data_IF_168364941972
#
_entry.id   IF_168364941972
#
_cell.length_a   1.000
_cell.length_b   1.000
_cell.length_c   1.000
_cell.angle_alpha   90.00
_cell.angle_beta   90.00
_cell.angle_gamma   90.00
#
_symmetry.space_group_name_H-M   'P 1'
#
loop_
_entity.id
_entity.type
_entity.pdbx_description
1 polymer ?
#
# COMPACT_ATOMS: atom_id res chain seq x y z
N UNK A 1 -27.04 -5.95 62.91
CA UNK A 1 -28.04 -5.31 63.77
C UNK A 1 -28.04 -4.04 62.41
N UNK A 2 -29.55 -4.30 61.72
CA UNK A 2 -30.49 -3.76 61.90
C UNK A 2 -30.74 -2.46 61.81
N UNK A 3 -31.09 -1.76 60.25
CA UNK A 3 -31.14 -0.31 60.70
C UNK A 3 -32.99 -0.24 61.31
N UNK A 4 -32.92 1.20 61.29
CA UNK A 4 -34.49 1.52 61.20
C UNK A 4 -34.24 2.88 60.03
N UNK A 5 -35.36 3.05 59.11
CA UNK A 5 -35.96 3.99 57.98
C UNK A 5 -36.84 5.16 59.55
N UNK A 6 -36.78 6.41 58.79
CA UNK A 6 -37.99 7.46 59.53
C UNK A 6 -38.41 8.00 58.40
N UNK A 7 -39.60 8.09 57.94
CA UNK A 7 -40.54 8.95 56.84
C UNK A 7 -41.37 9.57 57.94
N UNK A 8 -41.59 11.23 57.64
CA UNK A 8 -42.86 11.78 57.55
C UNK A 8 -42.28 13.41 57.63
N UNK A 9 -42.51 14.60 56.53
CA UNK A 9 -43.31 15.31 56.38
C UNK A 9 -43.46 16.52 56.56
N UNK A 10 -43.14 17.24 56.16
CA UNK A 10 -44.42 18.64 56.26
C UNK A 10 -44.06 19.74 54.91
N UNK A 11 -44.99 20.11 54.99
CA UNK A 11 -45.63 21.42 53.73
C UNK A 11 -44.36 22.51 53.55
N UNK A 12 -43.86 22.90 52.93
CA UNK A 12 -43.62 24.44 52.25
C UNK A 12 -44.03 25.07 50.72
N UNK A 13 -44.95 26.09 50.79
CA UNK A 13 -45.14 26.96 50.16
C UNK A 13 -44.23 27.60 49.22
N UNK A 14 -44.47 28.57 48.02
CA UNK A 14 -44.20 28.82 47.19
C UNK A 14 -43.14 30.00 47.80
N UNK A 15 -41.77 30.19 46.47
CA UNK A 15 -41.52 31.67 46.77
C UNK A 15 -40.94 31.60 45.21
N UNK A 16 -41.87 32.09 44.40
CA UNK A 16 -41.17 32.54 42.61
C UNK A 16 -40.20 33.56 43.33
N UNK A 17 -39.09 33.36 42.59
CA UNK A 17 -37.69 34.32 42.67
C UNK A 17 -37.37 34.40 41.19
N UNK A 18 -37.16 35.47 40.72
CA UNK A 18 -36.86 35.60 38.90
C UNK A 18 -35.35 35.67 39.25
N UNK A 19 -34.67 34.72 39.02
CA UNK A 19 -33.44 34.48 38.95
C UNK A 19 -32.99 34.84 37.48
N UNK A 20 -32.08 36.37 37.32
CA UNK A 20 -31.17 36.70 36.47
C UNK A 20 -30.21 35.63 35.08
N UNK A 21 -30.08 35.63 34.19
CA UNK A 21 -29.87 34.65 33.27
C UNK A 21 -28.11 34.41 33.74
N UNK A 22 -27.30 33.17 33.61
CA UNK A 22 -26.20 32.68 33.55
C UNK A 22 -26.01 31.61 32.70
N UNK A 23 -26.48 31.68 31.63
CA UNK A 23 -26.24 30.37 30.25
C UNK A 23 -24.91 30.21 30.62
N UNK A 24 -24.13 29.11 31.10
CA UNK A 24 -22.77 28.36 31.24
C UNK A 24 -22.90 27.52 29.59
N UNK A 25 -22.60 28.16 28.40
CA UNK A 25 -22.63 27.83 27.32
C UNK A 25 -20.56 27.17 27.42
N UNK A 26 -21.19 25.57 27.95
CA UNK A 26 -19.89 24.87 28.15
C UNK A 26 -20.00 24.41 26.87
N UNK A 27 -18.74 25.33 26.36
CA UNK A 27 -17.99 24.88 25.02
C UNK A 27 -17.56 23.43 25.03
N UNK A 28 -17.82 22.38 24.55
CA UNK A 28 -16.94 21.02 24.56
C UNK A 28 -15.55 21.64 24.17
N UNK A 29 -14.36 20.84 24.66
CA UNK A 29 -13.28 20.87 23.97
C UNK A 29 -12.96 20.51 22.51
N UNK A 30 -12.11 21.64 21.74
CA UNK A 30 -12.22 21.23 20.49
C UNK A 30 -11.68 20.04 20.20
N UNK A 31 -11.87 19.13 19.62
CA UNK A 31 -11.06 17.65 19.39
C UNK A 31 -9.84 17.84 18.70
N UNK A 32 -8.93 18.11 19.24
CA UNK A 32 -7.43 18.05 17.75
C UNK A 32 -7.87 17.08 17.02
N UNK A 33 -8.14 17.51 16.07
CA UNK A 33 -8.42 16.48 14.22
C UNK A 33 -6.61 16.56 14.13
N UNK A 34 -6.24 15.28 14.39
CA UNK A 34 -4.56 15.46 14.41
C UNK A 34 -4.72 15.54 12.85
N UNK A 35 -4.33 16.57 12.27
CA UNK A 35 -4.42 16.99 10.34
C UNK A 35 -3.42 15.96 10.26
N UNK A 36 -3.70 14.59 9.59
CA UNK A 36 -2.79 13.92 8.61
C UNK A 36 -2.61 14.45 7.55
N UNK A 37 -1.38 14.82 7.61
CA UNK A 37 -0.54 15.38 5.93
C UNK A 37 -1.17 14.81 4.79
N UNK A 38 -2.09 15.30 4.36
CA UNK A 38 -2.70 14.91 3.06
C UNK A 38 -1.95 15.32 1.88
N UNK A 39 -1.58 14.40 1.14
CA UNK A 39 -0.87 14.90 -0.09
C UNK A 39 -1.43 15.89 -1.27
N UNK A 40 -1.16 16.48 -2.46
CA UNK A 40 -1.84 17.46 -3.38
C UNK A 40 -3.29 16.83 -3.95
N UNK A 41 -3.07 15.39 -3.92
CA UNK A 41 -4.31 14.52 -4.33
C UNK A 41 -5.67 13.79 -2.97
N UNK A 42 -4.90 14.47 -2.21
CA UNK A 42 -6.02 13.90 -1.18
C UNK A 42 -5.54 12.55 -1.00
N UNK A 43 -4.86 11.83 -0.70
CA UNK A 43 -4.04 10.68 -0.62
C UNK A 43 -2.85 10.92 0.89
N UNK A 44 -3.37 9.95 1.94
CA UNK A 44 -2.72 9.89 2.96
C UNK A 44 -0.94 9.91 2.48
N UNK A 45 -0.53 10.87 3.31
CA UNK A 45 1.34 11.02 3.13
C UNK A 45 1.85 9.90 4.17
N UNK A 46 2.66 8.92 3.60
CA UNK A 46 3.78 8.44 4.52
C UNK A 46 4.27 9.34 5.09
N UNK A 47 5.66 8.86 6.31
CA UNK A 47 6.36 9.07 6.84
C UNK A 47 7.61 8.42 7.36
N UNK A 48 8.72 9.17 7.72
CA UNK A 48 9.92 8.26 8.53
C UNK A 48 11.02 7.70 7.62
N UNK A 49 11.16 7.58 6.11
CA UNK A 49 11.21 7.19 4.58
C UNK A 49 11.61 8.31 4.01
N UNK A 50 12.25 8.18 3.16
CA UNK A 50 12.56 8.97 1.38
C UNK A 50 11.65 9.05 0.72
N UNK A 51 11.32 7.68 -0.15
CA UNK A 51 10.88 7.36 -1.24
C UNK A 51 10.38 5.90 -1.02
N UNK A 52 9.21 5.47 -2.24
CA UNK A 52 8.27 4.69 -2.45
C UNK A 52 8.91 3.59 -3.21
N UNK A 53 9.35 2.37 -3.21
CA UNK A 53 9.04 1.62 -4.86
C UNK A 53 7.86 0.36 -4.96
N UNK A 54 7.34 0.87 -5.39
CA UNK A 54 6.26 -0.16 -6.34
C UNK A 54 7.03 -1.33 -6.90
N UNK A 55 6.84 -2.19 -6.05
CA UNK A 55 6.60 -3.80 -6.86
C UNK A 55 5.69 -4.65 -7.87
N UNK A 56 6.38 -4.73 -9.14
CA UNK A 56 5.42 -5.24 -9.93
C UNK A 56 5.29 -6.52 -10.42
N UNK A 57 5.32 -7.56 -9.87
CA UNK A 57 5.23 -8.71 -10.19
C UNK A 57 5.06 -9.52 -11.37
N UNK A 58 5.70 -10.32 -12.24
CA UNK A 58 5.05 -11.02 -13.48
C UNK A 58 4.59 -12.04 -12.72
N UNK A 59 3.46 -12.49 -12.98
CA UNK A 59 2.91 -13.55 -12.34
C UNK A 59 2.98 -15.00 -12.52
N UNK A 60 2.91 -15.49 -14.48
CA UNK A 60 3.47 -16.16 -14.73
C UNK A 60 4.87 -17.07 -14.24
N UNK A 61 5.69 -16.11 -14.37
CA UNK A 61 7.44 -16.35 -14.01
C UNK A 61 7.25 -16.21 -12.52
N UNK A 62 6.76 -15.81 -11.72
CA UNK A 62 6.45 -16.47 -10.18
C UNK A 62 5.71 -17.47 -9.76
N UNK A 63 4.55 -17.96 -10.19
CA UNK A 63 4.13 -19.38 -10.52
C UNK A 63 5.51 -20.62 -11.43
N UNK A 64 6.07 -20.04 -12.03
CA UNK A 64 7.08 -21.11 -12.58
C UNK A 64 8.26 -21.67 -11.55
N UNK A 65 8.98 -20.24 -11.05
CA UNK A 65 9.96 -19.92 -10.19
C UNK A 65 9.37 -20.83 -9.20
N UNK A 66 8.98 -20.23 -8.29
CA UNK A 66 8.23 -21.14 -7.27
C UNK A 66 7.64 -22.69 -7.45
N UNK A 67 7.44 -23.08 -8.47
CA UNK A 67 6.44 -24.00 -8.59
C UNK A 67 5.52 -24.46 -7.17
N UNK A 68 5.27 -25.84 -6.62
CA UNK A 68 4.82 -26.17 -5.31
C UNK A 68 4.86 -25.40 -4.44
N UNK A 69 5.44 -24.15 -4.38
CA UNK A 69 5.62 -23.54 -3.19
C UNK A 69 4.84 -22.26 -3.55
N UNK A 70 4.50 -21.84 -4.50
CA UNK A 70 3.80 -20.99 -5.03
C UNK A 70 2.43 -20.90 -4.81
N UNK A 71 1.85 -19.71 -4.33
CA UNK A 71 0.57 -19.06 -3.76
C UNK A 71 -0.63 -19.77 -4.94
N UNK A 72 -1.01 -20.63 -4.04
CA UNK A 72 -2.14 -21.03 -5.07
C UNK A 72 -3.35 -20.21 -5.35
N UNK A 73 -3.71 -19.53 -4.35
CA UNK A 73 -5.14 -18.82 -4.93
C UNK A 73 -4.00 -17.37 -6.43
N UNK A 74 -2.91 -17.03 -6.60
CA UNK A 74 -2.49 -16.48 -7.41
C UNK A 74 -2.18 -17.61 -8.34
N UNK A 75 -1.72 -18.71 -8.66
CA UNK A 75 -1.18 -19.69 -10.03
C UNK A 75 -2.72 -20.93 -9.90
N UNK A 76 -3.52 -20.16 -9.71
CA UNK A 76 -4.66 -21.13 -9.96
C UNK A 76 -4.76 -21.20 -11.44
N UNK A 77 -5.17 -22.23 -12.18
CA UNK A 77 -5.71 -22.52 -13.58
C UNK A 77 -6.58 -21.36 -14.43
N UNK A 78 -6.96 -20.80 -13.58
CA UNK A 78 -8.19 -19.69 -13.96
C UNK A 78 -7.79 -18.52 -13.55
N UNK A 79 -6.59 -18.05 -13.76
CA UNK A 79 -5.82 -16.93 -13.23
C UNK A 79 -4.93 -16.00 -14.15
N UNK A 80 -5.81 -15.79 -15.47
CA UNK A 80 -4.46 -15.02 -16.01
C UNK A 80 -4.39 -14.32 -15.73
N UNK A 81 -3.12 -14.05 -14.87
CA UNK A 81 -2.83 -12.82 -14.10
C UNK A 81 -1.35 -12.37 -14.98
N UNK A 82 -1.40 -10.93 -15.40
CA UNK A 82 0.36 -10.58 -15.82
C UNK A 82 0.87 -9.94 -14.83
N UNK A 83 1.05 -8.30 -14.53
CA UNK A 83 1.43 -7.97 -13.45
C UNK A 83 1.59 -7.61 -12.66
N UNK A 84 1.21 -8.24 -11.27
CA UNK A 84 0.11 -7.92 -10.18
C UNK A 84 1.31 -7.08 -9.13
N UNK A 85 0.45 -6.51 -8.05
CA UNK A 85 1.42 -5.81 -6.95
C UNK A 85 2.12 -6.58 -6.11
N UNK A 86 3.26 -6.39 -5.73
CA UNK A 86 4.08 -7.34 -5.06
C UNK A 86 4.05 -6.55 -3.86
N UNK A 87 4.18 -5.53 -3.72
CA UNK A 87 4.21 -4.38 -2.42
C UNK A 87 4.33 -3.02 -2.84
N UNK A 88 4.05 -2.12 -1.96
CA UNK A 88 4.62 -0.39 -2.29
C UNK A 88 5.26 -0.71 -0.89
N UNK A 89 6.95 -0.43 -0.38
CA UNK A 89 7.73 -0.13 -0.37
C UNK A 89 8.61 0.72 0.39
N UNK A 90 8.37 1.77 1.41
CA UNK A 90 9.12 2.74 2.17
C UNK A 90 10.76 2.19 2.07
N UNK A 91 11.21 3.71 1.10
CA UNK A 91 12.73 3.11 1.32
C UNK A 91 13.63 4.67 1.80
N UNK A 92 14.69 4.40 2.47
CA UNK A 92 15.88 4.81 1.91
C UNK A 92 16.72 5.47 1.11
N UNK A 93 17.51 6.40 1.08
CA UNK A 93 18.57 6.57 -0.08
C UNK A 93 19.29 5.42 -0.52
N UNK A 94 19.48 4.85 0.59
CA UNK A 94 20.30 4.08 0.59
C UNK A 94 19.93 2.75 2.11
N UNK A 95 19.48 1.64 1.32
CA UNK A 95 18.44 0.55 2.21
C UNK A 95 16.99 1.08 2.22
N UNK A 96 16.39 0.41 3.19
CA UNK A 96 15.20 0.25 3.00
C UNK A 96 14.89 -0.12 5.03
N UNK A 97 13.53 0.73 5.99
CA UNK A 97 13.04 0.15 6.71
C UNK A 97 12.25 -1.70 6.77
N UNK A 98 12.25 -2.16 7.56
CA UNK A 98 11.59 -3.12 7.55
C UNK A 98 10.82 -3.58 8.86
N UNK A 99 9.66 -4.41 8.88
CA UNK A 99 9.23 -5.02 10.45
C UNK A 99 8.98 -3.57 11.54
N UNK A 100 9.11 -2.57 10.97
CA UNK A 100 9.09 -1.40 11.91
C UNK A 100 7.95 -2.11 13.01
N UNK A 101 8.09 -1.12 14.12
CA UNK A 101 6.83 -1.08 15.40
C UNK A 101 5.94 -0.40 14.93
N UNK A 102 4.62 -0.90 15.33
CA UNK A 102 3.59 0.13 14.91
C UNK A 102 2.17 -0.02 15.88
N UNK A 103 1.68 0.85 16.05
CA UNK A 103 0.43 0.89 17.20
C UNK A 103 -1.20 -0.10 16.46
N UNK A 104 -0.86 -0.26 14.78
CA UNK A 104 -1.42 -1.40 14.06
C UNK A 104 -1.54 -2.99 14.38
N UNK A 105 -2.37 -3.71 13.97
CA UNK A 105 -2.07 -5.10 14.37
C UNK A 105 -1.47 -5.73 13.34
N UNK A 106 -0.21 -6.74 13.67
CA UNK A 106 -0.07 -7.21 12.50
C UNK A 106 -0.72 -8.01 11.48
N UNK A 107 -1.96 -8.29 11.69
CA UNK A 107 -2.68 -8.89 10.90
C UNK A 107 -3.73 -7.81 10.26
N UNK A 108 -3.85 -7.57 9.00
CA UNK A 108 -4.55 -7.41 8.43
C UNK A 108 -5.96 -7.41 7.98
N UNK A 109 -7.06 -6.92 8.45
CA UNK A 109 -8.43 -7.47 8.85
C UNK A 109 -8.75 -8.15 6.85
N UNK A 110 -9.55 -9.18 7.33
CA UNK A 110 -10.16 -10.31 5.83
C UNK A 110 -11.09 -9.00 4.92
N UNK A 111 -11.91 -8.41 5.92
CA UNK A 111 -12.77 -7.46 5.37
C UNK A 111 -11.74 -6.29 4.67
N UNK A 112 -10.89 -5.65 5.55
CA UNK A 112 -9.95 -4.61 5.09
C UNK A 112 -9.43 -5.21 3.18
N UNK A 113 -8.55 -6.35 3.67
CA UNK A 113 -7.64 -6.79 2.62
C UNK A 113 -8.19 -7.28 1.32
N UNK A 114 -9.69 -7.91 1.55
CA UNK A 114 -10.24 -8.50 0.52
C UNK A 114 -10.71 -7.48 -0.88
N UNK A 115 -10.60 -6.26 -0.45
CA UNK A 115 -11.21 -5.08 -1.26
C UNK A 115 -10.03 -4.88 -2.25
N UNK A 116 -8.92 -5.42 -2.35
CA UNK A 116 -7.29 -5.26 -3.04
C UNK A 116 -6.75 -6.55 -3.72
N UNK A 117 -8.13 -7.33 -3.43
CA UNK A 117 -7.41 -8.81 -4.25
C UNK A 117 -7.25 -8.96 -6.05
N UNK A 118 -7.95 -7.81 -6.25
CA UNK A 118 -7.47 -7.30 -7.69
C UNK A 118 -6.61 -6.47 -8.04
N UNK A 119 -5.78 -6.01 -7.21
CA UNK A 119 -4.47 -5.34 -7.21
C UNK A 119 -3.75 -6.31 -6.84
N UNK A 120 -3.68 -7.01 -5.87
CA UNK A 120 -2.59 -7.79 -4.86
C UNK A 120 -3.30 -9.25 -4.92
N UNK A 121 -2.42 -10.30 -5.01
CA UNK A 121 -3.23 -11.82 -5.68
C UNK A 121 -3.34 -12.08 -4.77
N UNK A 122 -3.32 -12.51 -3.25
CA UNK A 122 -3.72 -12.79 -1.79
C UNK A 122 -3.81 -12.07 -0.68
N UNK A 123 -4.62 -12.56 0.14
CA UNK A 123 -4.82 -12.11 1.38
C UNK A 123 -3.28 -12.24 2.21
N UNK A 124 -2.44 -14.23 1.74
CA UNK A 124 -1.30 -13.82 2.71
C UNK A 124 -0.30 -12.94 2.19
N UNK A 125 -0.18 -12.28 0.82
CA UNK A 125 1.02 -11.30 0.41
C UNK A 125 0.43 -10.46 0.71
N UNK A 126 -0.46 -9.73 1.09
CA UNK A 126 -1.61 -8.33 1.67
C UNK A 126 -0.51 -8.40 3.16
N UNK A 127 -0.96 -9.53 4.06
CA UNK A 127 -0.69 -9.65 5.59
C UNK A 127 1.06 -9.47 5.69
N UNK A 128 2.04 -10.03 4.73
CA UNK A 128 3.45 -10.38 4.40
C UNK A 128 3.74 -8.42 4.16
N UNK A 129 3.05 -8.20 3.28
CA UNK A 129 3.61 -7.23 2.89
C UNK A 129 3.49 -5.50 4.41
N UNK A 130 2.47 -5.60 4.68
CA UNK A 130 1.95 -4.96 5.49
C UNK A 130 3.04 -4.73 6.58
N UNK A 131 3.18 -6.39 7.29
CA UNK A 131 3.74 -6.80 8.26
C UNK A 131 5.63 -5.93 8.25
N UNK A 132 5.85 -6.12 6.69
CA UNK A 132 7.56 -6.10 6.74
C UNK A 132 7.41 -5.05 6.14
N UNK A 133 6.24 -4.16 5.12
CA UNK A 133 7.22 -2.97 4.86
C UNK A 133 5.99 -1.74 4.86
N UNK A 134 4.40 -2.03 5.17
CA UNK A 134 3.41 -1.12 5.48
C UNK A 134 3.49 -0.39 6.95
N UNK A 135 3.92 -1.51 7.83
CA UNK A 135 3.94 -1.33 9.19
C UNK A 135 5.06 0.37 9.16
N UNK A 136 6.13 0.78 8.56
CA UNK A 136 7.05 1.51 8.50
C UNK A 136 6.68 2.58 7.54
N UNK A 137 5.56 2.44 7.18
CA UNK A 137 5.16 3.89 6.37
C UNK A 137 4.49 4.99 7.22
N UNK A 138 4.19 4.91 8.54
CA UNK A 138 3.57 5.66 10.10
C UNK A 138 2.28 5.76 9.30
N UNK A 139 1.74 5.14 8.16
CA UNK A 139 0.21 4.93 7.95
C UNK A 139 -0.48 3.52 8.68
N UNK A 140 -1.98 4.18 8.73
CA UNK A 140 -2.86 2.96 9.47
C UNK A 140 -3.08 2.24 8.12
N UNK A 141 -2.92 0.34 8.45
CA UNK A 141 -3.34 -0.19 7.48
C UNK A 141 -4.20 -0.14 5.82
N UNK A 142 -5.61 0.92 6.29
CA UNK A 142 -6.28 1.32 5.45
C UNK A 142 -5.78 2.30 4.34
N UNK A 143 -5.27 3.38 5.32
CA UNK A 143 -4.51 4.29 4.80
C UNK A 143 -3.11 3.49 3.58
N UNK A 144 -2.71 3.01 4.16
CA UNK A 144 -1.43 2.53 3.21
C UNK A 144 -1.81 1.59 2.18
N UNK A 145 -2.91 0.43 2.37
CA UNK A 145 -3.54 -0.11 1.35
C UNK A 145 -4.13 0.96 0.65
N UNK A 146 -5.01 1.64 0.54
CA UNK A 146 -5.51 2.86 -0.31
C UNK A 146 -4.50 3.89 -0.86
N UNK A 147 -2.82 4.15 -0.19
CA UNK A 147 -1.86 4.45 -1.09
C UNK A 147 -1.25 3.10 -1.84
N UNK A 148 -1.67 1.98 -1.50
CA UNK A 148 -0.56 0.97 -2.52
C UNK A 148 -1.86 0.91 -3.89
N UNK A 149 -3.00 1.24 -3.86
CA UNK A 149 -3.85 1.24 -4.83
C UNK A 149 -2.83 2.43 -5.97
N UNK A 150 -3.42 3.06 -5.27
CA UNK A 150 -3.25 4.33 -6.25
C UNK A 150 -1.63 4.75 -6.89
N UNK A 151 -0.71 3.84 -5.78
CA UNK A 151 0.30 3.62 -6.70
C UNK A 151 0.45 2.83 -7.71
N UNK A 152 -0.30 1.76 -7.32
CA UNK A 152 -0.70 0.94 -8.95
C UNK A 152 -1.43 1.67 -10.36
N UNK A 153 -2.45 2.14 -9.75
CA UNK A 153 -3.21 2.97 -10.83
C UNK A 153 -2.38 4.05 -11.45
N UNK A 154 -1.47 4.94 -10.41
CA UNK A 154 -0.70 5.69 -11.14
C UNK A 154 0.62 5.18 -12.17
N UNK A 155 0.78 3.82 -12.34
CA UNK A 155 1.48 3.12 -13.40
C UNK A 155 0.42 2.30 -14.69
N UNK A 156 0.78 2.93 -16.12
CA UNK A 156 0.16 2.52 -16.87
C UNK A 156 1.35 1.34 -17.03
N UNK A 157 0.95 -0.08 -17.17
CA UNK A 157 1.63 -0.95 -17.32
C UNK A 157 2.06 -0.83 -19.31
N UNK A 158 3.04 -1.14 -20.10
CA UNK A 158 2.92 -0.84 -21.46
C UNK A 158 1.72 -2.27 -22.65
N UNK A 159 1.58 -1.99 -23.31
CA UNK A 159 0.58 -2.66 -24.25
C UNK A 159 1.63 -4.25 -25.57
N UNK A 160 2.34 -3.98 -24.77
CA UNK A 160 3.78 -5.06 -24.99
C UNK A 160 3.54 -6.58 -24.05
N UNK A 161 3.12 -5.69 -22.37
CA UNK A 161 2.97 -6.75 -21.73
C UNK A 161 1.15 -7.08 -21.13
N UNK A 162 0.41 -6.95 -22.79
CA UNK A 162 -0.57 -7.48 -22.50
C UNK A 162 -0.63 -8.70 -22.77
N UNK A 163 -1.27 -9.54 -22.10
CA UNK A 163 -1.84 -10.56 -22.55
C UNK A 163 -2.16 -11.65 -23.61
N UNK A 164 -2.65 -10.70 -24.83
CA UNK A 164 -2.85 -11.05 -26.20
C UNK A 164 -1.79 -10.78 -26.85
N UNK A 165 -0.63 -10.31 -26.64
CA UNK A 165 0.44 -9.85 -27.05
C UNK A 165 1.70 -9.74 -26.45
N UNK A 166 1.62 -10.66 -25.98
CA UNK A 166 3.04 -10.75 -24.89
C UNK A 166 4.46 -11.09 -25.56
N UNK A 167 5.17 -10.60 -25.48
CA UNK A 167 6.49 -11.02 -26.31
C UNK A 167 6.88 -12.31 -26.08
N UNK A 168 7.17 -13.33 -26.48
CA UNK A 168 8.15 -14.70 -26.17
C UNK A 168 9.49 -13.88 -25.00
N UNK A 169 9.82 -13.34 -25.98
CA UNK A 169 11.22 -12.56 -24.92
C UNK A 169 11.50 -11.58 -25.26
N UNK A 170 12.23 -10.34 -24.31
CA UNK A 170 12.56 -9.02 -24.13
C UNK A 170 13.99 -8.52 -23.32
N UNK A 171 14.72 -7.91 -23.94
CA UNK A 171 15.81 -7.37 -23.10
C UNK A 171 15.32 -6.66 -22.01
N UNK A 172 16.29 -6.39 -20.80
CA UNK A 172 16.10 -6.28 -19.73
C UNK A 172 15.51 -4.59 -19.89
N UNK A 173 16.79 -3.93 -21.27
CA UNK A 173 16.75 -2.16 -20.67
C UNK A 173 15.44 -2.01 -21.28
N UNK A 174 15.06 -2.60 -23.01
CA UNK A 174 13.58 -2.17 -23.71
C UNK A 174 12.84 -2.87 -22.84
N UNK A 175 12.60 -3.72 -22.01
CA UNK A 175 11.68 -3.42 -20.90
C UNK A 175 11.13 -2.38 -20.33
N UNK A 176 11.94 -1.86 -19.71
CA UNK A 176 12.37 -0.28 -19.26
C UNK A 176 11.78 0.54 -19.49
N UNK A 177 12.36 0.52 -20.99
CA UNK A 177 11.98 1.82 -22.20
C UNK A 177 10.48 1.84 -22.81
N UNK A 178 10.09 0.14 -22.77
CA UNK A 178 8.67 0.03 -22.85
C UNK A 178 8.01 0.83 -21.56
N UNK A 179 8.10 0.74 -20.48
CA UNK A 179 7.24 1.27 -19.27
C UNK A 179 7.77 2.67 -19.23
N UNK A 180 8.97 3.41 -19.35
CA UNK A 180 9.21 4.81 -19.60
C UNK A 180 8.36 5.34 -20.77
N UNK A 181 8.07 4.89 -21.91
CA UNK A 181 7.53 5.42 -23.04
C UNK A 181 5.78 5.61 -22.78
N UNK A 182 5.64 4.26 -21.68
CA UNK A 182 4.10 4.55 -20.95
C UNK A 182 3.73 5.51 -20.20
N UNK A 183 4.79 6.01 -19.36
CA UNK A 183 4.67 6.45 -18.03
C UNK A 183 5.10 8.03 -18.41
N UNK A 184 5.16 9.00 -18.22
CA UNK A 184 5.53 10.44 -18.75
C UNK A 184 5.81 10.83 -17.10
N UNK A 185 6.78 11.61 -17.16
CA UNK A 185 7.95 11.63 -15.92
C UNK A 185 8.41 10.64 -15.33
N UNK A 186 8.71 9.44 -16.14
CA UNK A 186 9.79 8.38 -15.49
C UNK A 186 10.64 8.31 -16.02
N UNK A 187 11.69 8.21 -15.34
CA UNK A 187 13.08 8.04 -16.23
C UNK A 187 13.65 6.84 -16.08
N UNK A 188 14.90 6.74 -16.52
CA UNK A 188 15.87 5.18 -16.29
C UNK A 188 15.98 4.89 -15.26
N UNK A 189 16.74 6.49 -14.37
CA UNK A 189 17.37 5.86 -13.07
C UNK A 189 16.17 5.68 -11.89
N UNK A 190 14.95 5.99 -12.47
CA UNK A 190 13.18 5.61 -11.65
C UNK A 190 12.88 4.33 -11.72
N UNK A 191 13.52 3.34 -12.43
CA UNK A 191 12.81 1.67 -12.63
C UNK A 191 13.86 1.21 -12.77
N UNK A 192 13.65 -0.34 -12.52
CA UNK A 192 14.50 -1.20 -12.57
C UNK A 192 13.69 -2.87 -12.47
N UNK A 193 14.31 -3.07 -14.22
CA UNK A 193 13.60 -4.32 -14.13
C UNK A 193 14.82 -5.64 -13.02
N UNK A 194 13.75 -6.52 -12.90
CA UNK A 194 14.56 -7.76 -12.04
C UNK A 194 14.04 -8.77 -12.69
N UNK A 195 15.14 -9.80 -12.44
CA UNK A 195 15.02 -10.92 -13.36
C UNK A 195 15.73 -11.91 -12.41
N UNK A 196 14.92 -13.39 -12.73
CA UNK A 196 15.25 -14.51 -11.95
C UNK A 196 15.53 -15.93 -13.04
N UNK A 197 16.78 -16.89 -13.16
CA UNK A 197 16.60 -17.71 -13.75
C UNK A 197 16.45 -17.52 -15.52
N UNK A 198 17.30 -16.27 -16.12
CA UNK A 198 16.50 -15.61 -16.98
C UNK A 198 15.38 -15.40 -17.46
N UNK A 199 14.13 -15.38 -16.74
CA UNK A 199 13.15 -14.84 -16.27
C UNK A 199 12.54 -13.92 -16.23
N UNK A 200 11.48 -12.60 -16.89
CA UNK A 200 11.11 -11.12 -16.43
C UNK A 200 10.50 -11.99 -15.05
N UNK A 201 10.97 -11.12 -13.98
CA UNK A 201 10.48 -11.44 -12.34
C UNK A 201 9.62 -10.22 -11.95
N UNK A 202 10.25 -9.02 -12.05
CA UNK A 202 9.73 -7.86 -11.27
C UNK A 202 9.80 -6.64 -12.14
N UNK A 203 9.13 -5.55 -11.88
CA UNK A 203 9.31 -4.38 -12.29
C UNK A 203 9.39 -3.57 -11.14
N UNK A 204 10.06 -2.74 -10.37
CA UNK A 204 10.51 -1.50 -9.19
C UNK A 204 10.72 -0.03 -10.31
N UNK A 205 9.42 0.59 -9.53
CA UNK A 205 9.51 1.82 -10.13
C UNK A 205 9.29 2.62 -8.36
N UNK A 206 10.10 3.61 -8.85
CA UNK A 206 10.02 4.46 -7.62
C UNK A 206 9.46 5.98 -7.99
N UNK A 207 8.86 6.32 -6.58
CA UNK A 207 8.08 7.34 -6.50
C UNK A 207 8.83 8.43 -4.86
N UNK A 208 7.79 9.27 -5.21
CA UNK A 208 7.77 9.82 -4.01
C UNK A 208 6.85 9.67 -3.20
N UNK A 209 7.33 10.40 -1.52
CA UNK A 209 5.90 9.74 -0.51
C UNK A 209 4.48 10.39 -1.19
N UNK A 210 4.15 11.33 -2.03
CA UNK A 210 3.41 11.80 -2.82
C UNK A 210 2.75 10.80 -4.59
N UNK A 211 3.42 9.99 -4.45
CA UNK A 211 3.48 9.27 -5.91
C UNK A 211 3.83 9.59 -7.30
N UNK A 212 4.66 10.73 -7.47
CA UNK A 212 5.09 11.39 -8.42
C UNK A 212 6.28 10.36 -9.17
N UNK A 213 6.93 10.12 -9.99
CA UNK A 213 7.66 9.36 -10.46
C UNK A 213 9.62 9.99 -9.72
N UNK A 214 10.35 9.54 -9.19
CA UNK A 214 11.34 9.73 -9.31
C UNK A 214 12.90 9.06 -9.67
N UNK A 215 14.09 9.39 -9.67
CA UNK A 215 15.01 8.56 -9.54
C UNK A 215 15.48 8.11 -8.23
N UNK A 216 16.23 6.75 -8.61
CA UNK A 216 16.76 5.99 -7.16
C UNK A 216 18.04 5.14 -7.78
N UNK A 217 19.06 5.63 -7.53
CA UNK A 217 20.36 5.01 -7.90
C UNK A 217 20.05 3.74 -7.65
N UNK A 218 20.23 3.24 -6.34
CA UNK A 218 20.38 2.39 -5.85
C UNK A 218 19.33 1.41 -6.24
N UNK A 219 18.26 1.30 -6.35
CA UNK A 219 17.22 0.08 -7.23
C UNK A 219 17.61 0.39 -8.44
N UNK A 220 18.28 1.27 -9.53
CA UNK A 220 18.48 1.36 -10.40
C UNK A 220 19.61 0.13 -10.97
N UNK A 221 21.07 0.80 -10.69
CA UNK A 221 21.79 0.12 -10.28
C UNK A 221 21.88 -1.70 -9.61
N UNK A 222 20.76 -1.79 -9.48
CA UNK A 222 20.51 -3.34 -8.50
C UNK A 222 19.63 -4.28 -10.06
N UNK A 223 19.28 -3.78 -10.93
CA UNK A 223 18.60 -3.91 -12.10
C UNK A 223 19.25 -4.96 -12.51
N UNK A 224 18.58 -5.74 -13.04
CA UNK A 224 19.58 -6.52 -14.42
C UNK A 224 19.65 -6.00 -15.63
N UNK A 225 20.75 -6.25 -16.43
CA UNK A 225 20.72 -6.13 -17.56
C UNK A 225 21.08 -7.06 -18.82
N UNK A 226 19.97 -8.56 -18.34
CA UNK A 226 20.26 -9.31 -19.46
C UNK A 226 19.31 -9.03 -20.33
N UNK A 227 19.69 -9.65 -21.48
CA UNK A 227 19.56 -9.85 -22.87
C UNK A 227 18.58 -10.91 -23.13
N UNK A 228 17.57 -10.85 -23.80
CA UNK A 228 16.81 -12.25 -24.24
C UNK A 228 15.83 -12.84 -22.88
N UNK A 229 15.23 -11.92 -22.09
CA UNK A 229 14.87 -12.63 -21.23
C UNK A 229 13.36 -13.31 -21.59
N UNK A 230 13.07 -14.78 -20.67
CA UNK A 230 11.47 -14.89 -20.98
C UNK A 230 10.51 -14.27 -20.07
N UNK A 231 9.57 -14.37 -20.87
CA UNK A 231 8.25 -13.37 -20.97
C UNK A 231 7.56 -14.71 -20.79
N UNK A 232 6.55 -15.43 -19.66
CA UNK A 232 6.00 -16.63 -19.73
C UNK A 232 4.88 -15.57 -19.76
N UNK A 233 3.63 -16.71 -20.49
CA UNK A 233 1.95 -16.28 -20.88
C UNK A 233 1.45 -17.14 -19.43
N UNK A 234 0.65 -16.42 -19.00
CA UNK A 234 -0.26 -17.26 -17.97
C UNK A 234 -0.71 -18.50 -19.11
N UNK A 235 -0.79 -19.04 -17.58
CA UNK A 235 -0.95 -20.67 -18.02
C UNK A 235 -2.67 -20.91 -17.17
#
# INVERSE_FOLDING_TARGET
MARPTFLRVLLGLTVLMLGAACSDDGTPPAQAETHQASGSNGLPLGSGFDFYVLALSWSPAYCLVEGDRANRQQCAEDRDLGFVVHGLWPQFENGYPEFCPSREPDRVPSQLGRNYLDTVPSMGLIGHQWRKHGSCSGLTQAEYLKVLRAAREQVVVPKAFALDRLPARVDALEAEDAFIAANPGMTREGIAVKCQRGLLREVRICMTPSLGFRSCGEIDRNGCTIEDLNVPEPG
#
